data_IF_409591341601
#
_entry.id   IF_409591341601
#
_cell.length_a   1.000
_cell.length_b   1.000
_cell.length_c   1.000
_cell.angle_alpha   90.00
_cell.angle_beta   90.00
_cell.angle_gamma   90.00
#
_symmetry.space_group_name_H-M   'P 1'
#
loop_
_entity.id
_entity.type
_entity.pdbx_description
1 polymer ?
#
# COMPACT_ATOMS: atom_id res chain seq x y z
N UNK A 1 19.54 -31.09 -23.35
CA UNK A 1 18.91 -31.47 -21.66
C UNK A 1 19.62 -31.19 -20.57
N UNK A 2 20.33 -29.82 -20.68
CA UNK A 2 20.73 -28.78 -20.13
C UNK A 2 20.54 -27.50 -18.91
N UNK A 3 19.56 -27.13 -19.69
CA UNK A 3 18.32 -25.82 -18.87
C UNK A 3 17.28 -26.06 -17.97
N UNK A 4 16.96 -27.30 -17.96
CA UNK A 4 16.18 -27.40 -16.88
C UNK A 4 17.10 -27.37 -15.02
N UNK A 5 18.19 -27.43 -15.14
CA UNK A 5 18.77 -28.29 -13.64
C UNK A 5 19.50 -26.63 -13.02
N UNK A 6 19.23 -25.66 -13.96
CA UNK A 6 19.92 -23.76 -13.96
C UNK A 6 18.34 -23.42 -13.12
N UNK A 7 17.72 -23.82 -13.01
CA UNK A 7 16.06 -22.75 -13.13
C UNK A 7 15.86 -23.39 -11.87
N UNK A 8 15.79 -24.67 -11.55
CA UNK A 8 15.72 -25.31 -10.29
C UNK A 8 16.94 -25.06 -9.02
N UNK A 9 18.20 -25.26 -9.33
CA UNK A 9 19.29 -24.60 -8.73
C UNK A 9 18.92 -22.88 -7.91
N UNK A 10 18.27 -22.08 -8.83
CA UNK A 10 18.05 -20.92 -8.90
C UNK A 10 16.73 -20.78 -7.49
N UNK A 11 15.91 -21.44 -7.89
CA UNK A 11 14.85 -21.73 -7.12
C UNK A 11 14.78 -21.95 -5.95
N UNK A 12 15.50 -22.99 -5.52
CA UNK A 12 16.31 -23.71 -4.15
C UNK A 12 17.04 -22.75 -3.38
N UNK A 13 17.79 -21.64 -4.51
CA UNK A 13 18.71 -20.96 -3.77
C UNK A 13 18.23 -19.26 -2.86
N UNK A 14 16.31 -19.24 -3.46
CA UNK A 14 15.85 -18.45 -3.88
C UNK A 14 14.41 -18.56 -2.56
N UNK A 15 14.56 -20.23 -1.91
CA UNK A 15 14.15 -20.60 -1.47
C UNK A 15 14.42 -20.96 0.20
N UNK A 16 16.00 -20.84 0.34
CA UNK A 16 17.25 -21.05 0.78
C UNK A 16 17.16 -19.51 1.94
N UNK A 17 17.29 -18.67 1.55
CA UNK A 17 17.31 -17.36 1.77
C UNK A 17 15.94 -16.23 2.28
N UNK A 18 15.05 -17.23 2.66
CA UNK A 18 13.88 -17.06 3.51
C UNK A 18 14.16 -16.57 4.86
N UNK A 19 14.31 -15.21 4.98
CA UNK A 19 14.59 -14.25 6.42
C UNK A 19 13.32 -13.47 5.71
N UNK A 20 12.49 -13.34 6.88
CA UNK A 20 11.66 -12.13 6.89
C UNK A 20 12.12 -10.63 7.44
N UNK A 21 13.16 -9.84 6.92
CA UNK A 21 13.71 -8.92 7.38
C UNK A 21 12.75 -8.03 8.57
N UNK A 22 13.17 -7.87 9.67
CA UNK A 22 12.60 -7.16 10.78
C UNK A 22 13.01 -5.59 10.02
N UNK A 23 12.00 -4.44 10.74
CA UNK A 23 12.23 -3.06 9.79
C UNK A 23 13.51 -2.85 10.39
N UNK A 24 14.17 -2.91 11.36
CA UNK A 24 15.65 -2.08 11.91
C UNK A 24 16.91 -2.95 11.12
N UNK A 25 16.61 -4.10 9.80
CA UNK A 25 17.56 -3.95 8.91
C UNK A 25 17.68 -3.14 7.81
N UNK A 26 16.32 -2.27 7.53
CA UNK A 26 16.43 -2.01 5.91
C UNK A 26 17.55 -0.69 5.74
N UNK A 27 18.13 0.24 6.93
CA UNK A 27 19.38 1.02 7.26
C UNK A 27 20.46 0.87 6.34
N UNK A 28 20.60 -0.66 6.34
CA UNK A 28 21.30 -1.44 5.81
C UNK A 28 21.37 -1.49 4.09
N UNK A 29 19.96 -1.40 3.67
CA UNK A 29 19.48 -1.80 2.15
C UNK A 29 20.17 -0.56 1.61
N UNK A 30 20.03 0.27 2.57
CA UNK A 30 20.14 2.22 2.10
C UNK A 30 21.82 2.16 1.59
N UNK A 31 22.71 1.32 2.44
CA UNK A 31 24.00 1.88 2.29
C UNK A 31 24.68 0.72 1.15
N UNK A 32 24.06 -0.46 0.90
CA UNK A 32 24.02 -1.05 -0.49
C UNK A 32 23.02 -0.55 -1.77
N UNK A 33 22.68 1.20 -1.79
CA UNK A 33 22.49 1.56 -3.30
C UNK A 33 20.97 1.16 -3.15
N UNK A 34 20.67 1.61 -4.55
CA UNK A 34 18.95 1.55 -4.66
C UNK A 34 18.55 0.32 -4.95
N UNK A 35 16.71 -0.20 -4.58
CA UNK A 35 16.22 -1.65 -4.74
C UNK A 35 16.91 -2.31 -5.44
N UNK A 36 17.71 -3.71 -5.82
CA UNK A 36 17.82 -4.23 -6.28
C UNK A 36 16.99 -5.32 -7.04
N UNK A 37 15.36 -5.79 -6.34
CA UNK A 37 14.53 -6.48 -6.79
C UNK A 37 13.24 -5.94 -6.03
N UNK A 38 12.17 -6.39 -6.84
CA UNK A 38 10.91 -6.17 -6.20
C UNK A 38 10.21 -6.12 -4.80
N UNK A 39 11.03 -6.98 -4.27
CA UNK A 39 10.92 -7.27 -2.58
C UNK A 39 11.85 -5.91 -1.80
N UNK A 40 12.80 -5.37 -2.48
CA UNK A 40 13.69 -4.33 -1.72
C UNK A 40 12.63 -3.30 -1.88
N UNK A 41 12.71 -2.70 -3.52
CA UNK A 41 11.37 -2.18 -3.97
C UNK A 41 10.19 -1.74 -2.81
N UNK A 42 9.58 -2.72 -2.50
CA UNK A 42 8.33 -3.13 -1.40
C UNK A 42 8.54 -2.48 -0.29
N UNK A 43 9.56 -2.96 -0.08
CA UNK A 43 10.16 -2.59 1.60
C UNK A 43 10.48 -1.18 1.48
N UNK A 44 11.28 -0.69 0.84
CA UNK A 44 11.71 0.55 0.93
C UNK A 44 10.24 1.87 0.68
N UNK A 45 9.20 1.25 -0.43
CA UNK A 45 7.74 2.07 -0.32
C UNK A 45 7.40 1.55 1.04
N UNK A 46 6.66 0.65 1.49
CA UNK A 46 6.41 0.33 3.12
C UNK A 46 7.27 1.13 4.29
N UNK A 47 8.67 1.60 4.21
CA UNK A 47 9.25 2.55 5.26
C UNK A 47 8.93 4.01 4.78
N UNK A 48 8.86 4.70 3.37
CA UNK A 48 8.28 5.70 3.38
C UNK A 48 7.18 5.61 3.65
N UNK A 49 5.93 5.23 3.68
CA UNK A 49 4.74 4.92 4.01
C UNK A 49 4.53 5.39 5.81
N UNK A 50 5.30 4.53 6.02
CA UNK A 50 5.39 4.45 7.73
C UNK A 50 6.10 5.59 8.15
N UNK A 51 7.15 5.88 7.84
CA UNK A 51 7.41 7.71 8.00
C UNK A 51 5.95 8.66 7.83
N UNK A 52 5.70 8.58 6.21
CA UNK A 52 4.59 9.47 6.35
C UNK A 52 3.22 9.48 7.63
N UNK A 53 3.32 7.84 7.54
CA UNK A 53 2.34 7.83 8.64
C UNK A 53 2.79 8.18 10.54
N UNK A 54 3.94 8.45 10.67
CA UNK A 54 5.05 8.64 11.43
C UNK A 54 4.61 10.70 11.56
N UNK A 55 4.99 10.99 10.60
CA UNK A 55 4.76 12.82 10.34
C UNK A 55 3.10 12.88 10.68
N UNK A 56 2.01 12.45 10.21
CA UNK A 56 0.61 12.28 10.29
C UNK A 56 0.45 12.18 11.75
N UNK A 57 0.87 11.33 12.49
CA UNK A 57 0.38 11.19 14.09
C UNK A 57 1.31 12.27 14.84
N UNK A 58 2.58 11.88 14.50
CA UNK A 58 3.78 12.97 15.31
C UNK A 58 3.94 14.57 15.04
N UNK A 59 3.71 14.95 13.91
CA UNK A 59 4.56 16.32 13.85
C UNK A 59 3.72 17.55 13.19
N UNK A 60 2.34 17.34 12.85
CA UNK A 60 1.69 18.41 12.29
C UNK A 60 0.22 18.39 12.43
N UNK A 61 -0.61 19.28 12.98
CA UNK A 61 -2.06 19.13 12.47
C UNK A 61 -2.30 19.58 11.18
N UNK A 62 -1.36 20.25 10.47
CA UNK A 62 -1.09 21.29 9.07
C UNK A 62 -1.56 19.74 7.89
N UNK A 63 -0.40 18.78 8.39
CA UNK A 63 -0.36 17.24 7.07
C UNK A 63 -1.92 17.02 7.46
N UNK A 64 -2.26 16.10 8.36
CA UNK A 64 -3.79 15.58 8.55
C UNK A 64 -4.81 16.71 7.72
N UNK A 65 -4.78 18.11 8.34
CA UNK A 65 -5.86 18.54 7.39
C UNK A 65 -6.01 18.99 6.07
N UNK A 66 -5.21 18.35 5.59
CA UNK A 66 -5.02 18.56 3.70
C UNK A 66 -6.01 17.48 3.36
N UNK A 67 -6.45 15.96 4.09
CA UNK A 67 -7.24 15.22 3.93
C UNK A 67 -8.49 15.37 3.91
N UNK A 68 -8.74 16.68 4.73
CA UNK A 68 -10.24 17.19 5.34
C UNK A 68 -10.29 18.05 4.32
N UNK A 69 -11.49 18.86 4.05
CA UNK A 69 -12.14 19.81 3.40
C UNK A 69 -12.48 21.02 4.51
N UNK A 70 -12.08 22.07 4.27
CA UNK A 70 -12.49 23.10 5.84
C UNK A 70 -14.24 23.06 6.20
N UNK A 71 -15.10 22.15 5.87
CA UNK A 71 -16.19 21.68 6.54
C UNK A 71 -16.11 20.31 7.12
N UNK A 72 -14.80 20.26 7.36
CA UNK A 72 -14.44 19.11 8.01
C UNK A 72 -15.16 17.86 7.42
N UNK A 73 -15.54 17.62 6.42
CA UNK A 73 -15.74 16.19 5.53
C UNK A 73 -14.17 15.58 4.75
N UNK A 74 -14.50 14.16 4.92
CA UNK A 74 -12.54 13.70 4.22
C UNK A 74 -12.73 14.06 2.79
N UNK A 75 -11.91 14.24 2.15
CA UNK A 75 -12.13 14.15 0.52
C UNK A 75 -12.00 13.32 -0.05
N UNK A 76 -12.58 12.96 -1.34
CA UNK A 76 -12.12 12.31 -2.05
C UNK A 76 -11.27 11.27 -2.41
N UNK A 77 -11.20 10.02 -2.80
CA UNK A 77 -10.04 8.94 -2.70
C UNK A 77 -8.87 9.75 -3.98
N UNK A 78 -8.97 10.19 -4.93
CA UNK A 78 -8.30 11.05 -5.95
C UNK A 78 -7.12 11.77 -4.91
N UNK A 79 -8.15 12.78 -4.61
CA UNK A 79 -7.47 13.63 -3.90
C UNK A 79 -6.49 13.74 -2.61
N UNK A 80 -7.25 12.13 -2.02
CA UNK A 80 -6.19 12.17 -0.46
C UNK A 80 -4.92 10.84 -1.34
N UNK A 81 -5.19 10.36 -1.78
CA UNK A 81 -4.22 9.61 -3.17
C UNK A 81 -2.90 10.37 -3.70
N UNK A 82 -3.40 11.66 -4.19
CA UNK A 82 -1.88 12.21 -4.73
C UNK A 82 -1.45 13.21 -3.57
N UNK A 83 -2.46 13.51 -2.49
CA UNK A 83 -1.27 13.83 -1.49
C UNK A 83 -0.71 13.06 -0.67
N UNK A 84 -1.30 11.26 -0.57
CA UNK A 84 -0.08 10.17 0.01
C UNK A 84 1.15 10.28 -1.10
N UNK A 85 0.67 10.57 -2.31
CA UNK A 85 1.98 10.17 -3.07
C UNK A 85 2.92 11.12 -3.17
N UNK A 86 2.27 12.57 -2.91
CA UNK A 86 3.28 13.90 -2.47
C UNK A 86 4.42 13.73 -1.36
N UNK A 87 3.33 13.16 -0.71
CA UNK A 87 4.66 13.18 0.83
C UNK A 87 5.74 11.90 0.78
N UNK A 88 5.25 11.11 -0.19
CA UNK A 88 6.01 9.61 0.03
C UNK A 88 7.13 9.93 -1.11
N UNK A 89 6.52 10.55 -2.75
CA UNK A 89 7.08 10.66 -3.76
C UNK A 89 8.91 11.30 -3.77
N UNK A 90 8.81 12.12 -3.17
CA UNK A 90 10.32 13.26 -2.84
C UNK A 90 11.26 12.11 -2.54
N UNK A 91 10.96 11.77 -1.18
CA UNK A 91 11.86 10.60 -0.82
C UNK A 91 12.27 9.09 -1.52
N UNK A 92 11.30 8.81 -1.71
CA UNK A 92 11.33 7.63 -2.96
C UNK A 92 12.48 7.99 -4.27
N UNK A 93 12.07 9.57 -4.89
CA UNK A 93 12.43 9.73 -6.36
C UNK A 93 14.24 9.65 -5.77
N UNK A 94 14.69 9.70 -4.64
CA UNK A 94 16.61 9.71 -3.92
C UNK A 94 16.75 8.62 -4.21
N UNK A 95 15.75 7.56 -4.97
CA UNK A 95 16.09 5.88 -5.48
C UNK A 95 15.81 5.62 -6.58
N UNK A 96 15.75 6.47 -7.37
CA UNK A 96 15.81 6.67 -8.60
C UNK A 96 14.48 5.65 -9.50
N UNK A 97 13.28 6.26 -7.81
CA UNK A 97 11.81 5.80 -7.83
C UNK A 97 11.31 6.74 -8.20
N UNK A 98 10.09 6.02 -9.34
CA UNK A 98 9.58 7.04 -9.95
C UNK A 98 7.77 6.75 -9.53
N UNK A 99 7.27 7.73 -9.19
CA UNK A 99 5.92 7.71 -9.16
C UNK A 99 5.31 7.50 -11.02
N UNK A 100 4.38 6.45 -10.82
CA UNK A 100 3.43 6.13 -11.92
C UNK A 100 2.17 6.20 -12.07
N UNK A 101 1.76 7.22 -12.57
CA UNK A 101 0.53 7.64 -12.64
C UNK A 101 -0.74 7.12 -13.19
N UNK A 102 -2.07 7.02 -13.00
CA UNK A 102 -3.27 5.90 -13.53
C UNK A 102 -3.10 6.30 -15.14
N UNK A 103 -2.96 7.19 -15.86
CA UNK A 103 -3.03 7.81 -16.98
C UNK A 103 -1.56 7.16 -18.01
N UNK A 104 -0.65 7.08 -17.17
CA UNK A 104 0.57 6.10 -17.87
C UNK A 104 0.17 4.78 -18.17
N UNK A 105 -0.71 4.28 -17.38
CA UNK A 105 -1.05 2.87 -17.07
C UNK A 105 -2.06 2.39 -18.52
N UNK A 106 -2.35 1.24 -18.73
CA UNK A 106 -2.73 0.63 -19.84
C UNK A 106 -4.44 0.60 -19.02
N UNK A 107 -5.50 0.88 -19.93
CA UNK A 107 -6.51 0.63 -18.69
C UNK A 107 -7.40 -0.55 -18.36
N UNK A 108 -6.48 -1.66 -18.78
CA UNK A 108 -6.70 -2.86 -18.29
C UNK A 108 -5.84 -3.65 -17.11
N UNK A 109 -4.85 -2.73 -16.57
CA UNK A 109 -3.95 -2.48 -15.40
C UNK A 109 -3.38 -1.53 -14.51
N UNK A 110 -4.86 -0.41 -14.55
CA UNK A 110 -4.41 0.57 -13.63
C UNK A 110 -4.86 0.26 -12.22
N UNK A 111 -3.81 0.65 -11.40
CA UNK A 111 -3.75 0.65 -10.03
C UNK A 111 -4.01 2.55 -9.67
N UNK A 112 -4.33 2.21 -8.66
CA UNK A 112 -4.76 3.59 -8.06
C UNK A 112 -3.52 4.49 -8.52
N UNK A 113 -1.90 3.86 -7.70
CA UNK A 113 -1.21 4.33 -7.38
C UNK A 113 0.28 3.67 -8.07
N UNK A 114 1.23 3.73 -8.21
CA UNK A 114 2.66 3.15 -8.40
C UNK A 114 3.64 3.61 -8.15
N UNK A 115 4.37 2.70 -7.99
CA UNK A 115 6.19 3.03 -8.05
C UNK A 115 7.02 2.56 -9.22
N UNK A 116 7.75 2.93 -9.68
CA UNK A 116 8.73 2.21 -10.78
C UNK A 116 9.96 2.52 -10.58
N UNK A 117 11.09 1.27 -11.00
CA UNK A 117 12.25 1.68 -10.82
C UNK A 117 13.13 0.74 -12.13
N UNK A 118 13.02 1.39 -12.75
CA UNK A 118 13.58 -0.04 -14.27
C UNK A 118 12.90 -0.75 -15.06
N UNK A 119 12.55 -1.48 -14.87
CA UNK A 119 11.49 -2.63 -14.92
C UNK A 119 10.47 -3.10 -14.32
N UNK A 120 10.66 -2.96 -13.02
CA UNK A 120 10.02 -3.54 -11.95
C UNK A 120 9.20 -2.28 -11.53
N UNK A 121 7.60 -2.27 -11.20
CA UNK A 121 6.49 -1.63 -10.34
C UNK A 121 5.94 -2.16 -9.60
N UNK A 122 5.78 -1.45 -8.86
CA UNK A 122 5.20 -1.99 -7.67
C UNK A 122 3.42 -0.88 -6.95
N UNK A 123 2.79 -1.83 -7.67
CA UNK A 123 1.26 -1.27 -7.80
C UNK A 123 0.80 -0.66 -6.37
N UNK A 124 -0.30 0.00 -5.54
CA UNK A 124 -0.64 0.07 -4.51
C UNK A 124 -2.01 0.96 -5.35
N UNK A 125 -2.89 -0.34 -4.56
CA UNK A 125 -4.23 0.36 -4.41
C UNK A 125 -4.90 1.13 -2.94
N UNK A 126 -5.48 2.07 -3.55
CA UNK A 126 -6.12 3.30 -2.23
C UNK A 126 -7.45 3.18 -2.19
N UNK A 127 -8.10 2.55 -0.55
CA UNK A 127 -9.36 2.88 -0.90
C UNK A 127 -9.48 3.72 0.52
N UNK A 128 -10.77 4.83 0.19
CA UNK A 128 -11.20 5.22 1.75
C UNK A 128 -12.28 4.05 2.05
N UNK A 129 -12.76 4.37 3.20
CA UNK A 129 -13.01 3.96 4.42
C UNK A 129 -14.21 3.54 3.75
N UNK A 130 -15.07 4.55 3.15
CA UNK A 130 -16.42 3.97 3.05
C UNK A 130 -16.65 3.68 1.25
N UNK A 131 -15.27 3.15 0.63
CA UNK A 131 -15.14 2.50 -0.60
C UNK A 131 -16.13 1.38 -0.55
N UNK A 132 -17.13 0.94 -1.42
CA UNK A 132 -17.86 0.05 -1.50
C UNK A 132 -17.43 -1.69 -1.53
N UNK A 133 -16.09 -1.52 -2.39
CA UNK A 133 -14.93 -2.74 -2.26
C UNK A 133 -14.22 -2.46 -1.04
N UNK A 134 -14.22 -1.70 -0.26
CA UNK A 134 -12.98 -1.67 0.99
C UNK A 134 -12.41 -3.05 1.82
N UNK A 135 -13.54 -3.99 1.66
CA UNK A 135 -13.51 -5.00 2.43
C UNK A 135 -12.77 -6.22 1.51
N UNK A 136 -13.09 -6.46 0.11
CA UNK A 136 -12.97 -7.29 -1.21
C UNK A 136 -11.60 -6.97 -2.17
N UNK A 137 -11.85 -5.41 -1.96
CA UNK A 137 -10.74 -5.07 -2.94
C UNK A 137 -9.22 -5.20 -2.53
N UNK A 138 -8.64 -5.98 -1.83
CA UNK A 138 -7.74 -6.94 -1.27
C UNK A 138 -7.33 -7.98 -1.80
N UNK A 139 -8.17 -8.62 -1.69
CA UNK A 139 -8.51 -10.06 -2.26
C UNK A 139 -9.01 -10.17 -3.55
N UNK A 140 -9.74 -8.92 -4.34
CA UNK A 140 -10.11 -9.13 -5.61
C UNK A 140 -9.44 -8.47 -6.55
N UNK A 141 -9.40 -7.11 -6.18
CA UNK A 141 -9.20 -5.89 -7.57
C UNK A 141 -7.17 -6.52 -7.70
N UNK A 142 -6.54 -6.70 -6.23
CA UNK A 142 -5.34 -7.18 -6.58
C UNK A 142 -4.91 -8.51 -7.14
N UNK A 143 -6.31 -9.43 -6.91
CA UNK A 143 -5.73 -10.62 -7.79
C UNK A 143 -6.02 -10.28 -9.00
N UNK A 144 -7.03 -9.65 -9.82
CA UNK A 144 -7.70 -9.54 -11.08
C UNK A 144 -5.94 -8.61 -12.06
N UNK A 145 -5.85 -7.87 -11.04
CA UNK A 145 -4.70 -6.93 -11.83
C UNK A 145 -3.56 -7.13 -11.90
N UNK A 146 -3.08 -7.94 -11.00
CA UNK A 146 -1.81 -8.41 -10.77
C UNK A 146 -1.44 -10.02 -11.70
N UNK A 147 -2.61 -10.72 -12.16
CA UNK A 147 -2.23 -12.27 -12.65
C UNK A 147 -1.68 -11.72 -13.91
N UNK A 148 -1.46 -10.43 -14.31
CA UNK A 148 -0.87 -10.18 -15.66
C UNK A 148 0.41 -8.97 -16.28
N UNK A 149 0.56 -8.71 -15.10
CA UNK A 149 2.05 -8.25 -14.60
C UNK A 149 3.44 -8.24 -14.09
N UNK A 150 4.07 -9.12 -14.54
CA UNK A 150 5.34 -9.73 -14.69
C UNK A 150 6.39 -8.69 -14.03
N UNK A 151 6.21 -7.39 -14.20
CA UNK A 151 7.08 -6.16 -13.77
C UNK A 151 6.59 -6.09 -12.07
N UNK A 152 5.89 -6.84 -11.37
CA UNK A 152 5.07 -6.64 -10.26
C UNK A 152 5.25 -7.60 -9.55
N UNK A 153 5.69 -9.27 -9.99
CA UNK A 153 6.27 -10.58 -9.43
C UNK A 153 4.71 -10.65 -8.43
N UNK A 154 3.54 -10.15 -8.78
CA UNK A 154 2.34 -10.32 -7.89
C UNK A 154 2.17 -9.82 -6.90
N UNK A 155 2.93 -8.32 -6.59
CA UNK A 155 3.19 -7.94 -5.15
C UNK A 155 2.61 -6.27 -5.50
N UNK A 156 2.17 -6.19 -4.20
CA UNK A 156 1.91 -4.67 -4.14
C UNK A 156 1.33 -4.69 -2.63
N UNK A 157 0.43 -3.01 -2.57
CA UNK A 157 0.15 -2.47 -1.24
C UNK A 157 -1.40 -2.41 -1.39
N UNK A 158 -2.18 -2.89 -0.56
CA UNK A 158 -3.30 -2.26 -0.12
C UNK A 158 -3.58 -1.42 1.05
N UNK A 159 -3.41 -0.14 0.52
CA UNK A 159 -3.95 0.82 1.74
C UNK A 159 -5.35 1.61 1.90
N UNK A 160 -5.65 1.70 2.78
CA UNK A 160 -6.60 1.69 3.72
C UNK A 160 -6.34 3.29 4.24
N UNK A 161 -7.57 4.39 3.70
CA UNK A 161 -7.66 5.78 4.03
C UNK A 161 -8.44 6.06 5.55
N UNK A 162 -8.38 5.85 6.60
CA UNK A 162 -9.02 5.64 7.85
C UNK A 162 -9.58 7.09 8.34
N UNK A 163 -10.56 7.47 8.67
CA UNK A 163 -10.78 8.25 9.00
C UNK A 163 -11.87 8.57 9.96
N UNK A 164 -11.95 7.34 10.78
CA UNK A 164 -12.25 6.84 11.91
C UNK A 164 -14.61 7.49 12.11
N UNK A 165 -15.11 7.10 12.71
CA UNK A 165 -16.54 7.69 12.51
C UNK A 165 -16.28 9.23 12.64
N UNK A 166 -17.21 9.10 11.57
CA UNK A 166 -17.38 10.84 10.50
C UNK A 166 -18.96 10.44 10.42
N UNK A 167 -19.70 12.26 10.37
CA UNK A 167 -20.82 12.06 10.15
C UNK A 167 -21.20 11.71 9.15
N UNK A 168 -22.88 11.31 8.89
CA UNK A 168 -23.66 10.36 7.93
C UNK A 168 -23.60 11.39 6.84
N UNK A 169 -24.05 12.88 6.91
CA UNK A 169 -23.85 13.61 5.85
C UNK A 169 -23.11 13.70 4.78
N UNK A 170 -22.07 13.32 5.84
CA UNK A 170 -20.42 13.14 4.91
C UNK A 170 -20.12 12.60 3.40
N UNK A 171 -21.01 11.03 3.74
CA UNK A 171 -21.28 9.97 2.89
C UNK A 171 -19.56 9.59 2.84
N UNK A 172 -19.07 9.60 3.84
CA UNK A 172 -17.74 9.13 3.67
C UNK A 172 -17.77 7.74 5.26
N UNK A 173 -18.67 7.40 5.88
CA UNK A 173 -18.68 6.61 6.48
C UNK A 173 -18.01 5.36 6.21
N UNK A 174 -17.42 4.57 7.36
CA UNK A 174 -17.04 3.09 7.06
C UNK A 174 -18.09 2.33 6.22
N UNK A 175 -17.70 1.83 5.27
CA UNK A 175 -18.59 0.56 4.77
C UNK A 175 -18.59 -0.84 6.07
N UNK A 176 -19.94 -0.88 5.81
CA UNK A 176 -20.50 -2.05 6.67
C UNK A 176 -19.76 -3.13 5.93
N UNK A 177 -19.27 -4.10 6.83
CA UNK A 177 -18.87 -5.55 6.47
C UNK A 177 -20.17 -6.72 5.53
N UNK A 178 -19.40 -7.19 4.55
CA UNK A 178 -20.45 -8.31 3.99
C UNK A 178 -21.23 -8.82 4.62
N UNK A 179 -20.48 -9.79 5.82
CA UNK A 179 -21.32 -10.68 6.99
C UNK A 179 -21.76 -10.17 8.16
N UNK A 180 -21.75 -8.73 8.32
CA UNK A 180 -22.48 -8.03 9.70
C UNK A 180 -21.45 -8.18 10.80
N UNK A 181 -20.47 -8.66 10.44
CA UNK A 181 -19.32 -9.02 11.49
C UNK A 181 -19.16 -7.14 11.89
N UNK A 182 -18.31 -7.04 13.48
CA UNK A 182 -18.49 -5.86 14.25
C UNK A 182 -17.79 -4.74 13.27
N UNK A 183 -17.79 -3.80 13.43
CA UNK A 183 -16.48 -2.73 12.54
C UNK A 183 -15.75 -2.63 13.35
N UNK A 184 -14.57 -2.67 12.73
CA UNK A 184 -13.05 -2.28 13.49
C UNK A 184 -13.30 -0.81 14.28
N UNK A 185 -13.09 -0.67 15.81
CA UNK A 185 -12.98 0.22 16.17
C UNK A 185 -11.65 1.07 16.09
N UNK A 186 -10.65 0.81 15.78
CA UNK A 186 -9.21 1.88 15.15
C UNK A 186 -8.83 1.22 13.69
N UNK A 187 -7.52 2.07 13.13
CA UNK A 187 -7.19 1.71 12.34
C UNK A 187 -6.07 0.56 11.99
N UNK A 188 -5.79 0.00 13.33
CA UNK A 188 -4.75 -1.07 13.77
C UNK A 188 -5.82 -2.14 13.35
N UNK A 189 -7.32 -2.35 13.65
CA UNK A 189 -8.24 -3.76 13.64
C UNK A 189 -8.40 -3.00 12.05
N UNK A 190 -8.88 -2.50 11.78
CA UNK A 190 -9.34 -2.59 10.36
C UNK A 190 -8.00 -3.37 9.75
N UNK A 191 -6.51 -2.65 9.48
CA UNK A 191 -5.21 -3.29 9.33
C UNK A 191 -5.28 -4.79 9.44
N UNK A 192 -5.56 -5.00 10.85
CA UNK A 192 -5.60 -6.51 11.17
C UNK A 192 -6.34 -7.34 10.66
N UNK A 193 -7.61 -6.95 10.34
CA UNK A 193 -8.94 -7.88 9.70
C UNK A 193 -8.64 -7.37 8.28
N UNK A 194 -8.35 -6.96 7.75
CA UNK A 194 -7.70 -6.85 6.28
C UNK A 194 -6.63 -7.71 5.72
N UNK A 195 -5.64 -7.53 6.39
CA UNK A 195 -4.85 -9.07 6.50
C UNK A 195 -5.48 -10.37 6.97
N UNK A 196 -6.01 -10.52 7.81
CA UNK A 196 -7.02 -11.99 8.25
C UNK A 196 -7.39 -12.16 6.59
N UNK A 197 -8.24 -11.09 5.95
CA UNK A 197 -9.15 -11.62 4.70
C UNK A 197 -8.52 -12.14 3.60
N UNK A 198 -6.98 -11.89 3.80
CA UNK A 198 -6.23 -12.34 2.47
C UNK A 198 -5.74 -13.73 2.52
N UNK A 199 -5.81 -14.37 1.55
CA UNK A 199 -5.62 -15.78 1.78
C UNK A 199 -4.04 -16.06 2.08
N UNK A 200 -3.97 -16.93 2.92
CA UNK A 200 -3.04 -17.34 3.43
C UNK A 200 -1.58 -17.16 2.10
N UNK A 201 -1.60 -17.96 1.02
CA UNK A 201 -1.00 -18.33 -0.18
C UNK A 201 -0.34 -16.95 -0.43
N UNK A 202 -1.20 -15.95 -0.35
CA UNK A 202 -0.82 -14.45 -0.80
C UNK A 202 -0.33 -13.43 0.05
N UNK A 203 -0.40 -13.63 1.52
CA UNK A 203 -0.09 -12.50 2.18
C UNK A 203 1.11 -11.77 2.61
N UNK A 204 2.16 -12.91 1.56
CA UNK A 204 3.40 -12.41 1.91
C UNK A 204 3.43 -11.76 0.51
N UNK A 205 2.70 -11.50 -0.52
CA UNK A 205 2.83 -10.68 -1.33
C UNK A 205 1.97 -9.23 -1.68
N UNK A 206 0.57 -9.33 -0.73
CA UNK A 206 0.40 -8.59 -0.41
C UNK A 206 0.30 -7.72 0.63
N UNK A 207 0.88 -6.19 0.62
CA UNK A 207 1.05 -5.61 2.36
C UNK A 207 -0.33 -4.91 2.08
N UNK A 208 -0.74 -4.81 3.54
CA UNK A 208 -1.68 -4.35 4.11
C UNK A 208 -1.48 -2.99 4.77
N UNK A 209 -1.58 -1.53 4.83
CA UNK A 209 -1.25 -0.27 5.45
C UNK A 209 -2.79 0.40 5.94
N UNK A 210 -2.75 0.72 6.74
CA UNK A 210 -3.98 1.66 6.96
C UNK A 210 -3.63 3.08 7.65
N UNK A 211 -3.62 3.93 7.07
CA UNK A 211 -3.41 5.45 7.44
C UNK A 211 -4.73 6.48 8.37
N UNK A 212 -3.83 6.67 9.57
CA UNK A 212 -4.97 6.79 10.57
C UNK A 212 -5.11 8.32 10.12
N UNK A 213 -6.28 8.64 9.53
CA UNK A 213 -6.53 10.14 9.02
C UNK A 213 -7.41 10.73 10.33
N UNK A 214 -7.71 10.74 10.91
CA UNK A 214 -9.12 11.00 12.43
C UNK A 214 -8.52 12.63 12.41
N UNK A 215 -9.70 13.56 12.25
CA UNK A 215 -9.06 14.92 12.31
C UNK A 215 -9.00 14.81 14.13
N UNK A 216 -8.31 15.17 14.83
CA UNK A 216 -8.00 16.03 15.98
C UNK A 216 -7.88 14.17 17.12
N UNK A 217 -7.35 13.39 17.33
CA UNK A 217 -6.64 13.00 18.63
C UNK A 217 -4.92 12.71 18.35
N UNK A 218 -4.78 14.02 19.08
CA UNK A 218 -3.46 13.58 20.22
C UNK A 218 -3.57 13.99 21.28
#
# INVERSE_FOLDING_TARGET
MIRHMTAEQRQKRAEEDFSALAPSNLAALLDDGPPGNIEDLKALVLEEMDVARRKLICEDLDSVVEFWTDQGIPRDENRCRDRLAAMIGPELARYDIQRITEADMPQTKRADLAFARGAMQLPIEVKGQWHPHVWDAATGQLDVQYLIDWRSEHRGIYCVLWFGDVPSASGRRLKARPNGLPAPASSQEMQDMLKAAIPEARRALIDVVVFNLTAGKC
#
